data_IF_804898682870
#
_entry.id   IF_804898682870
#
_cell.length_a   1.000
_cell.length_b   1.000
_cell.length_c   1.000
_cell.angle_alpha   90.00
_cell.angle_beta   90.00
_cell.angle_gamma   90.00
#
_symmetry.space_group_name_H-M   'P 1'
#
loop_
_entity.id
_entity.type
_entity.pdbx_description
1 polymer ?
#
# COMPACT_ATOMS: atom_id res chain seq x y z
N UNK A 1 -5.09 14.92 -4.47
CA UNK A 1 -3.90 14.52 -3.53
C UNK A 1 -3.48 13.04 -4.24
N UNK A 2 -4.33 11.83 -3.85
CA UNK A 2 -3.99 10.42 -4.27
C UNK A 2 -2.88 10.53 -5.38
N UNK A 3 -3.13 10.66 -6.39
CA UNK A 3 -2.27 10.48 -7.78
C UNK A 3 -0.69 11.43 -7.74
N UNK A 4 -0.37 12.11 -6.69
CA UNK A 4 0.56 12.28 -6.74
C UNK A 4 1.29 11.76 -6.15
N UNK A 5 2.82 11.41 -6.72
CA UNK A 5 3.72 10.41 -6.35
C UNK A 5 5.42 11.12 -6.52
N UNK A 6 6.16 10.27 -5.94
CA UNK A 6 7.53 10.78 -6.18
C UNK A 6 7.92 10.54 -7.55
N UNK A 7 7.20 9.85 -8.43
CA UNK A 7 7.70 9.68 -10.06
C UNK A 7 6.38 9.38 -10.43
N UNK A 8 6.32 9.52 -11.73
CA UNK A 8 4.75 9.47 -12.34
C UNK A 8 4.56 8.01 -12.63
N UNK A 9 3.05 7.83 -11.96
CA UNK A 9 2.44 6.74 -11.71
C UNK A 9 1.57 6.43 -13.10
N UNK A 10 1.66 7.29 -14.15
CA UNK A 10 0.95 6.68 -15.28
C UNK A 10 0.96 5.37 -15.97
N UNK A 11 2.37 4.94 -16.40
CA UNK A 11 3.05 3.34 -16.96
C UNK A 11 2.16 2.53 -15.74
N UNK A 12 2.08 2.69 -14.82
CA UNK A 12 1.56 1.81 -13.32
C UNK A 12 -0.01 1.85 -13.19
N UNK A 13 -0.82 2.75 -13.41
CA UNK A 13 -2.23 2.87 -13.06
C UNK A 13 -2.70 2.65 -14.41
N UNK A 14 -2.14 2.93 -15.65
CA UNK A 14 -2.58 1.89 -17.22
C UNK A 14 -2.12 0.78 -16.97
N UNK A 15 -1.62 0.33 -16.47
CA UNK A 15 -1.36 -1.43 -16.82
C UNK A 15 -2.45 -1.64 -15.57
N UNK A 16 -3.27 -1.39 -14.38
CA UNK A 16 -3.68 -1.43 -13.56
C UNK A 16 -5.00 -1.61 -14.25
N UNK A 17 -5.31 -0.40 -14.72
CA UNK A 17 -6.71 -0.21 -15.77
C UNK A 17 -7.00 -1.39 -16.70
N UNK A 18 -5.82 -1.89 -17.26
CA UNK A 18 -5.59 -3.07 -18.65
C UNK A 18 -5.61 -4.20 -17.78
N UNK A 19 -5.40 -4.64 -16.84
CA UNK A 19 -5.52 -5.24 -15.92
C UNK A 19 -6.64 -5.51 -15.21
N UNK A 20 -7.21 -4.90 -14.85
CA UNK A 20 -8.85 -4.55 -14.48
C UNK A 20 -9.75 -5.03 -15.51
N UNK A 21 -9.56 -3.88 -16.96
CA UNK A 21 -10.56 -3.84 -17.76
C UNK A 21 -10.19 -5.77 -18.57
N UNK A 22 -8.82 -5.83 -19.29
CA UNK A 22 -9.13 -7.08 -20.06
C UNK A 22 -8.90 -8.77 -19.23
N UNK A 23 -8.48 -8.82 -17.59
CA UNK A 23 -8.32 -9.59 -17.20
C UNK A 23 -9.25 -10.00 -16.19
N UNK A 24 -9.81 -8.93 -15.44
CA UNK A 24 -10.76 -9.27 -14.65
C UNK A 24 -12.59 -9.40 -14.65
N UNK A 25 -12.52 -8.12 -15.74
CA UNK A 25 -14.11 -7.57 -16.20
C UNK A 25 -14.00 -9.32 -17.31
N UNK A 26 -12.78 -8.89 -18.69
CA UNK A 26 -13.18 -9.99 -19.51
C UNK A 26 -12.02 -11.37 -18.84
N UNK A 27 -11.47 -12.10 -19.82
CA UNK A 27 -11.02 -13.49 -19.28
C UNK A 27 -9.15 -13.39 -20.24
N UNK A 28 -9.28 -12.23 -20.68
CA UNK A 28 -7.92 -12.08 -21.59
C UNK A 28 -6.44 -12.48 -20.81
N UNK A 29 -5.35 -11.87 -21.41
CA UNK A 29 -4.05 -11.74 -20.91
C UNK A 29 -3.44 -10.51 -20.37
N UNK A 30 -2.69 -10.29 -19.84
CA UNK A 30 -2.35 -9.23 -19.58
C UNK A 30 -0.67 -8.66 -20.24
N UNK A 31 -0.06 -9.82 -20.56
CA UNK A 31 0.74 -10.11 -20.79
C UNK A 31 1.19 -10.33 -22.65
N UNK A 32 -0.11 -10.58 -22.93
CA UNK A 32 -0.01 -10.93 -24.31
C UNK A 32 -1.63 -10.76 -25.01
N UNK A 33 -1.24 -9.78 -26.50
CA UNK A 33 -2.47 -9.64 -27.01
C UNK A 33 -3.64 -10.23 -27.68
N UNK A 34 -3.20 -11.87 -28.00
CA UNK A 34 -4.32 -12.73 -27.99
C UNK A 34 -4.23 -14.08 -27.41
N UNK A 35 -5.26 -14.61 -26.65
CA UNK A 35 -5.75 -15.32 -26.22
C UNK A 35 -6.74 -14.78 -24.25
N UNK A 36 -7.04 -16.19 -24.51
CA UNK A 36 -7.60 -16.18 -22.98
C UNK A 36 -6.70 -16.69 -22.09
N UNK A 37 -6.19 -16.19 -20.43
CA UNK A 37 -5.82 -16.54 -19.69
C UNK A 37 -6.18 -16.62 -18.46
N UNK A 38 -6.63 -15.07 -17.91
CA UNK A 38 -7.44 -15.23 -16.46
C UNK A 38 -8.75 -15.43 -16.65
N UNK A 39 -9.09 -16.89 -16.65
CA UNK A 39 -10.47 -17.97 -17.02
C UNK A 39 -10.52 -18.54 -15.81
N UNK A 40 -11.45 -18.68 -15.12
CA UNK A 40 -11.82 -19.90 -13.99
C UNK A 40 -10.96 -21.08 -13.91
N UNK A 41 -11.55 -21.75 -15.08
CA UNK A 41 -10.48 -22.82 -15.03
C UNK A 41 -8.96 -22.88 -14.79
N UNK A 42 -8.27 -22.22 -15.46
CA UNK A 42 -6.81 -22.13 -15.10
C UNK A 42 -6.55 -21.20 -13.98
N UNK A 43 -7.38 -20.60 -13.38
CA UNK A 43 -7.31 -19.56 -11.85
C UNK A 43 -7.37 -20.68 -10.74
N UNK A 44 -8.80 -21.91 -11.35
CA UNK A 44 -8.94 -23.04 -10.02
C UNK A 44 -7.66 -24.00 -9.99
N UNK A 45 -7.18 -23.93 -11.12
CA UNK A 45 -6.06 -25.31 -11.33
C UNK A 45 -4.66 -24.81 -10.52
N UNK A 46 -4.61 -23.28 -10.48
CA UNK A 46 -3.48 -22.87 -10.10
C UNK A 46 -3.81 -22.76 -8.34
N UNK A 47 -4.74 -22.02 -8.05
CA UNK A 47 -5.45 -22.78 -6.81
C UNK A 47 -4.96 -23.56 -5.91
N UNK A 48 -5.51 -24.33 -6.53
CA UNK A 48 -5.13 -25.95 -5.88
C UNK A 48 -4.05 -26.36 -6.06
N UNK A 49 -3.03 -26.07 -7.17
CA UNK A 49 -1.47 -26.54 -6.66
C UNK A 49 -1.09 -26.00 -5.64
N UNK A 50 -1.49 -24.12 -5.67
CA UNK A 50 -0.78 -23.56 -4.89
C UNK A 50 -1.19 -23.14 -3.48
N UNK A 51 -2.15 -22.71 -3.76
CA UNK A 51 -3.25 -22.49 -2.19
C UNK A 51 -3.64 -23.24 -1.63
N UNK A 52 -4.23 -24.75 -2.32
CA UNK A 52 -4.88 -26.03 -1.72
C UNK A 52 -3.97 -26.22 -0.97
N UNK A 53 -2.37 -26.64 -1.38
CA UNK A 53 -1.77 -27.38 -1.37
C UNK A 53 -0.13 -26.53 -1.00
N UNK A 54 -0.57 -25.81 -0.52
CA UNK A 54 0.87 -25.19 0.21
C UNK A 54 2.03 -26.01 0.51
N UNK A 55 3.20 -25.37 -0.10
CA UNK A 55 4.96 -26.20 0.03
C UNK A 55 5.27 -25.28 1.71
N UNK A 56 5.21 -25.91 2.41
CA UNK A 56 5.38 -25.53 3.81
C UNK A 56 7.12 -25.66 3.98
N UNK A 57 7.89 -26.37 3.09
CA UNK A 57 9.25 -26.64 3.12
C UNK A 57 10.47 -25.07 3.26
N UNK A 58 11.22 -25.10 3.80
CA UNK A 58 12.06 -23.95 4.10
C UNK A 58 12.67 -23.55 2.94
N UNK A 59 12.77 -23.90 1.17
CA UNK A 59 13.10 -24.09 0.44
C UNK A 59 12.97 -22.57 -0.20
N UNK A 60 13.32 -21.97 -0.89
CA UNK A 60 13.44 -20.73 -1.97
C UNK A 60 11.76 -20.22 -2.35
N UNK A 61 11.07 -19.70 -2.27
CA UNK A 61 9.83 -19.07 -2.77
C UNK A 61 9.77 -20.19 -4.09
N UNK A 62 10.67 -19.49 -5.08
CA UNK A 62 10.69 -19.70 -6.32
C UNK A 62 10.75 -21.34 -6.85
N UNK A 63 11.59 -21.81 -6.21
CA UNK A 63 11.82 -23.38 -6.38
C UNK A 63 10.11 -24.25 -5.46
N UNK A 64 9.78 -24.10 -4.47
CA UNK A 64 8.72 -24.53 -4.41
C UNK A 64 7.32 -24.18 -5.04
N UNK A 65 7.34 -22.53 -5.81
CA UNK A 65 6.58 -22.75 -6.73
C UNK A 65 6.21 -23.09 -7.93
N UNK A 66 7.48 -23.15 -8.29
CA UNK A 66 7.94 -24.11 -9.79
C UNK A 66 7.84 -25.06 -9.58
N UNK A 67 7.59 -25.83 -8.61
CA UNK A 67 7.52 -27.51 -8.43
C UNK A 67 6.24 -27.39 -8.27
N UNK A 68 5.19 -26.72 -7.59
CA UNK A 68 3.73 -26.39 -7.25
C UNK A 68 2.79 -26.23 -8.75
N UNK A 69 3.71 -25.19 -9.59
CA UNK A 69 2.88 -24.61 -10.55
C UNK A 69 3.22 -25.71 -12.38
N UNK A 70 4.67 -25.91 -12.40
CA UNK A 70 5.31 -26.65 -13.50
C UNK A 70 4.28 -27.79 -13.79
N UNK A 71 3.79 -28.96 -12.95
CA UNK A 71 3.01 -29.62 -13.45
C UNK A 71 1.26 -29.61 -14.21
N UNK A 72 0.88 -27.92 -14.01
CA UNK A 72 -0.32 -27.73 -14.26
C UNK A 72 -0.61 -27.54 -15.47
N UNK A 73 0.17 -27.11 -16.05
CA UNK A 73 0.66 -26.74 -17.73
C UNK A 73 1.03 -25.36 -18.00
N UNK A 74 1.17 -24.90 -19.52
CA UNK A 74 1.85 -23.66 -19.44
C UNK A 74 0.78 -22.38 -19.78
N UNK A 75 -0.15 -22.58 -19.10
CA UNK A 75 -1.00 -21.56 -19.06
C UNK A 75 -0.79 -20.99 -17.52
N UNK A 76 -1.08 -22.01 -16.79
CA UNK A 76 -0.95 -21.81 -15.03
C UNK A 76 0.26 -20.83 -15.09
N UNK A 77 1.19 -21.55 -15.76
CA UNK A 77 2.88 -20.73 -15.89
C UNK A 77 2.89 -19.45 -16.05
N UNK A 78 2.01 -19.10 -17.30
CA UNK A 78 1.74 -17.89 -18.06
C UNK A 78 1.04 -16.74 -16.39
N UNK A 79 0.15 -17.54 -15.78
CA UNK A 79 -0.72 -16.87 -15.27
C UNK A 79 -0.20 -16.38 -13.77
N UNK A 80 0.84 -17.84 -13.45
CA UNK A 80 1.41 -17.24 -12.08
C UNK A 80 2.35 -15.85 -12.60
N UNK A 81 3.17 -15.76 -13.54
CA UNK A 81 3.89 -14.79 -13.99
C UNK A 81 3.23 -13.43 -13.60
N UNK A 82 1.88 -13.26 -14.41
CA UNK A 82 0.88 -12.35 -14.48
C UNK A 82 0.42 -11.88 -13.15
N UNK A 83 0.15 -12.74 -12.28
CA UNK A 83 -0.35 -12.62 -10.70
C UNK A 83 0.94 -11.81 -10.33
N UNK A 84 2.40 -12.38 -10.37
CA UNK A 84 3.54 -11.66 -10.09
C UNK A 84 3.70 -10.20 -10.40
N UNK A 85 3.06 -9.72 -11.59
CA UNK A 85 3.19 -8.65 -12.11
C UNK A 85 2.23 -7.51 -11.47
N UNK A 86 1.25 -7.88 -11.32
CA UNK A 86 0.11 -7.63 -10.56
C UNK A 86 1.00 -7.13 -9.37
N UNK A 87 1.08 -8.32 -8.50
CA UNK A 87 2.09 -8.00 -7.17
C UNK A 87 3.12 -7.02 -7.18
N UNK A 88 3.76 -6.67 -8.33
CA UNK A 88 4.90 -5.83 -8.14
C UNK A 88 4.79 -4.58 -8.49
N UNK A 89 3.35 -4.36 -9.04
CA UNK A 89 2.91 -3.07 -9.92
C UNK A 89 3.05 -1.77 -8.85
N UNK A 90 2.96 -1.63 -7.90
CA UNK A 90 2.53 -1.14 -6.43
C UNK A 90 3.96 -0.43 -5.93
N UNK A 91 4.41 -1.91 -5.65
CA UNK A 91 6.26 -1.39 -4.68
C UNK A 91 7.49 -0.95 -5.28
N UNK A 92 7.46 -0.66 -4.42
CA UNK A 92 9.01 0.92 -5.08
C UNK A 92 10.38 0.33 -4.51
N UNK A 93 10.06 -0.44 -3.04
CA UNK A 93 11.09 -1.17 -2.72
C UNK A 93 11.77 -2.13 -3.55
N UNK A 94 11.43 -2.77 -4.49
CA UNK A 94 11.85 -4.08 -5.41
C UNK A 94 12.21 -2.92 -6.61
N UNK A 95 13.54 -2.84 -7.10
CA UNK A 95 13.83 -2.41 -8.18
C UNK A 95 13.76 -3.34 -9.44
N UNK A 96 13.26 -2.08 -10.36
CA UNK A 96 12.64 -2.65 -11.70
C UNK A 96 12.95 -4.58 -12.54
N UNK A 97 14.58 -3.88 -12.84
CA UNK A 97 15.78 -5.23 -13.26
C UNK A 97 15.11 -6.56 -12.22
N UNK A 98 14.92 -6.61 -10.82
CA UNK A 98 14.61 -7.77 -9.92
C UNK A 98 13.46 -8.14 -10.24
N UNK A 99 12.20 -7.30 -10.39
CA UNK A 99 10.78 -7.25 -11.05
C UNK A 99 10.99 -8.20 -11.87
N UNK A 100 11.37 -7.49 -13.38
CA UNK A 100 11.24 -8.04 -14.45
C UNK A 100 12.43 -9.95 -14.42
N UNK A 101 13.65 -9.76 -13.62
CA UNK A 101 14.27 -11.17 -13.51
C UNK A 101 13.04 -12.08 -12.93
N UNK A 102 12.77 -11.91 -11.98
CA UNK A 102 12.00 -12.70 -11.25
C UNK A 102 10.23 -13.61 -12.00
N UNK A 103 10.00 -12.82 -13.07
CA UNK A 103 8.97 -12.67 -14.06
C UNK A 103 9.23 -13.57 -14.95
N UNK A 104 10.28 -13.49 -15.44
CA UNK A 104 11.18 -13.57 -16.59
C UNK A 104 11.55 -15.11 -16.05
N UNK A 105 11.86 -15.80 -14.57
CA UNK A 105 12.19 -16.72 -14.30
C UNK A 105 11.12 -17.81 -14.08
N UNK A 106 9.71 -17.25 -13.87
CA UNK A 106 8.71 -17.79 -13.77
C UNK A 106 8.18 -18.32 -15.66
N UNK A 107 8.02 -17.26 -16.57
CA UNK A 107 8.14 -17.72 -17.82
C UNK A 107 8.91 -18.31 -18.30
N UNK A 108 10.12 -18.50 -18.37
CA UNK A 108 11.36 -19.58 -19.11
C UNK A 108 10.38 -20.84 -18.57
N UNK A 109 9.80 -21.18 -17.76
CA UNK A 109 9.43 -22.95 -17.14
C UNK A 109 8.48 -23.23 -18.08
N UNK A 110 7.80 -22.29 -19.17
CA UNK A 110 7.35 -22.87 -20.53
C UNK A 110 8.02 -22.14 -21.51
N UNK A 111 8.86 -21.77 -21.36
CA UNK A 111 9.81 -21.21 -22.53
C UNK A 111 9.10 -19.59 -23.34
N UNK A 112 8.69 -19.02 -23.01
CA UNK A 112 8.33 -17.81 -22.85
C UNK A 112 9.25 -16.55 -22.15
N UNK A 113 8.96 -15.61 -22.30
CA UNK A 113 9.83 -14.45 -21.79
C UNK A 113 8.92 -13.23 -21.73
N UNK A 114 9.06 -12.18 -21.32
CA UNK A 114 8.72 -10.49 -21.10
C UNK A 114 9.69 -9.60 -21.86
N UNK A 115 9.03 -8.93 -22.87
CA UNK A 115 10.27 -8.11 -23.67
C UNK A 115 10.59 -6.95 -22.50
N UNK A 116 11.65 -6.52 -22.78
CA UNK A 116 11.95 -4.77 -22.00
C UNK A 116 11.05 -3.73 -22.81
N UNK A 117 10.73 -3.68 -24.23
CA UNK A 117 9.69 -2.86 -24.72
C UNK A 117 8.38 -2.89 -24.45
N UNK A 118 7.92 -4.24 -23.60
CA UNK A 118 6.44 -4.21 -23.49
C UNK A 118 6.17 -3.40 -22.17
N UNK A 119 4.38 -3.06 -22.35
CA UNK A 119 4.52 -2.12 -21.35
C UNK A 119 4.04 -2.30 -19.92
N UNK A 120 3.86 -3.79 -19.55
CA UNK A 120 4.61 -4.06 -18.28
C UNK A 120 5.83 -4.43 -17.74
N UNK A 121 6.82 -4.30 -18.62
CA UNK A 121 8.11 -3.93 -18.33
C UNK A 121 8.70 -2.43 -18.10
N UNK A 122 7.66 -1.70 -18.87
CA UNK A 122 7.90 0.15 -18.09
C UNK A 122 7.49 0.25 -17.60
N UNK A 123 6.13 -0.31 -16.76
CA UNK A 123 5.69 0.28 -15.37
C UNK A 123 6.61 0.09 -14.30
N UNK A 124 7.74 -1.10 -14.51
CA UNK A 124 8.10 -1.45 -13.48
C UNK A 124 9.51 -0.45 -13.55
N UNK A 125 9.27 0.33 -13.97
CA UNK A 125 10.44 1.41 -13.95
C UNK A 125 10.84 2.15 -12.72
N UNK A 126 9.57 1.79 -11.96
CA UNK A 126 9.44 3.18 -11.14
C UNK A 126 8.48 2.59 -9.90
N UNK A 127 8.33 2.75 -9.37
CA UNK A 127 6.68 2.30 -8.16
C UNK A 127 6.05 3.68 -7.55
N UNK A 128 4.77 3.34 -6.72
CA UNK A 128 4.39 4.39 -6.15
C UNK A 128 4.40 4.10 -4.55
N UNK A 129 4.93 3.13 -3.83
CA UNK A 129 5.26 3.19 -2.41
C UNK A 129 5.60 2.16 -1.79
N UNK A 130 6.24 2.05 -0.97
CA UNK A 130 6.62 0.83 -0.26
C UNK A 130 5.77 -0.72 0.63
N UNK A 131 5.92 -1.54 0.00
CA UNK A 131 5.10 -2.09 0.44
C UNK A 131 5.64 -2.98 1.80
N UNK A 132 7.11 -2.43 2.55
CA UNK A 132 7.29 -2.92 3.61
C UNK A 132 7.81 -4.46 3.44
N UNK A 133 8.48 -4.44 4.54
CA UNK A 133 9.46 -6.14 5.06
C UNK A 133 8.43 -7.10 5.01
N UNK A 134 7.11 -7.27 5.49
CA UNK A 134 5.98 -8.23 5.54
C UNK A 134 5.49 -8.49 4.46
N UNK A 135 5.00 -7.48 3.73
CA UNK A 135 4.82 -7.65 2.08
C UNK A 135 5.43 -8.55 0.80
N UNK A 136 6.89 -8.55 1.32
CA UNK A 136 7.69 -9.01 0.43
C UNK A 136 8.30 -10.29 0.73
N UNK A 137 8.82 -10.55 2.34
CA UNK A 137 8.54 -11.71 2.80
C UNK A 137 7.91 -12.96 2.74
N UNK A 138 6.17 -12.06 3.27
CA UNK A 138 4.72 -12.87 3.12
C UNK A 138 4.08 -13.14 1.57
N UNK A 139 4.78 -12.86 0.43
CA UNK A 139 4.60 -12.82 -0.79
C UNK A 139 3.23 -14.35 -0.96
N UNK A 140 3.37 -15.14 -0.58
CA UNK A 140 2.97 -16.40 -0.65
C UNK A 140 1.21 -16.27 -0.38
N UNK A 141 1.41 -15.31 1.10
CA UNK A 141 -0.02 -15.04 1.39
C UNK A 141 -0.64 -13.71 0.49
N UNK A 142 0.06 -12.91 0.56
CA UNK A 142 -0.53 -11.72 -0.97
C UNK A 142 -0.62 -12.64 -1.88
N UNK A 143 -0.35 -12.97 -2.76
CA UNK A 143 -0.90 -14.04 -3.98
C UNK A 143 -2.10 -15.01 -3.64
N UNK A 144 -1.81 -15.40 -2.62
CA UNK A 144 -3.38 -16.48 -2.05
C UNK A 144 -4.24 -15.06 -2.02
N UNK A 145 -3.97 -14.40 -1.51
CA UNK A 145 -5.04 -13.56 -1.18
C UNK A 145 -5.87 -12.89 -3.16
N UNK A 146 -4.95 -12.49 -3.86
CA UNK A 146 -5.13 -12.11 -5.03
C UNK A 146 -5.45 -13.44 -5.78
N UNK A 147 -5.70 -14.63 -6.02
CA UNK A 147 -6.02 -15.42 -6.50
C UNK A 147 -7.45 -15.63 -5.80
N UNK A 148 -7.55 -16.01 -4.54
CA UNK A 148 -9.07 -15.76 -4.11
C UNK A 148 -10.12 -14.45 -4.54
N UNK A 149 -9.37 -13.62 -4.16
CA UNK A 149 -10.05 -12.53 -5.05
C UNK A 149 -10.67 -12.69 -6.19
N UNK A 150 -9.87 -13.25 -7.12
CA UNK A 150 -10.16 -12.81 -8.36
C UNK A 150 -11.14 -14.16 -9.00
N UNK A 151 -10.88 -15.18 -8.05
CA UNK A 151 -11.77 -16.17 -8.20
C UNK A 151 -13.29 -16.10 -7.91
N UNK A 152 -13.43 -15.66 -6.84
CA UNK A 152 -14.92 -14.59 -5.60
C UNK A 152 -15.26 -13.64 -6.93
N UNK A 153 -14.18 -12.94 -7.74
CA UNK A 153 -14.79 -12.14 -8.25
C UNK A 153 -15.64 -12.77 -10.01
N UNK A 154 -15.21 -13.48 -10.49
CA UNK A 154 -15.19 -14.20 -11.82
C UNK A 154 -16.75 -14.95 -11.26
N UNK A 155 -16.58 -15.79 -10.14
CA UNK A 155 -17.91 -16.36 -9.40
C UNK A 155 -19.22 -15.21 -9.72
N UNK A 156 -19.15 -13.60 -9.10
CA UNK A 156 -20.39 -12.65 -9.63
C UNK A 156 -20.58 -12.92 -11.11
N UNK A 157 -22.62 -12.74 -10.96
CA UNK A 157 -23.36 -12.51 -12.33
C UNK A 157 -21.79 -11.53 -12.68
N UNK A 158 -22.39 -11.20 -14.19
CA UNK A 158 -21.96 -10.21 -14.87
C UNK A 158 -22.50 -8.53 -14.42
N UNK A 159 -23.89 -8.55 -14.35
CA UNK A 159 -24.36 -7.67 -14.27
C UNK A 159 -23.76 -7.26 -12.56
N UNK A 160 -23.49 -7.81 -11.67
CA UNK A 160 -22.64 -7.61 -10.14
C UNK A 160 -21.85 -7.17 -10.35
N UNK A 161 -20.83 -7.99 -11.36
CA UNK A 161 -19.50 -7.50 -11.23
C UNK A 161 -19.11 -5.86 -12.15
N UNK A 162 -20.44 -5.57 -12.99
CA UNK A 162 -20.62 -4.00 -13.73
C UNK A 162 -20.61 -3.19 -13.02
N UNK A 163 -22.17 -3.74 -11.68
CA UNK A 163 -21.94 -2.67 -10.59
C UNK A 163 -20.85 -2.51 -9.97
N UNK A 164 -20.67 -3.76 -9.33
CA UNK A 164 -19.19 -3.48 -8.20
C UNK A 164 -17.66 -2.72 -8.72
N UNK A 165 -17.80 -3.04 -10.21
CA UNK A 165 -16.69 -2.20 -10.87
C UNK A 165 -16.72 -0.41 -10.91
N UNK A 166 -18.06 -0.07 -11.33
CA UNK A 166 -18.47 1.02 -11.46
C UNK A 166 -18.54 1.88 -10.51
N UNK A 167 -18.33 1.31 -8.46
CA UNK A 167 -18.50 2.06 -7.56
C UNK A 167 -17.33 1.50 -6.65
N UNK A 168 -16.61 2.35 -6.34
CA UNK A 168 -15.00 2.18 -5.46
C UNK A 168 -15.21 1.68 -4.22
N UNK A 169 -16.47 2.02 -3.73
CA UNK A 169 -16.62 1.60 -1.94
C UNK A 169 -17.38 0.14 -1.94
N UNK A 170 -18.36 0.01 -3.21
CA UNK A 170 -18.92 -1.64 -3.78
C UNK A 170 -17.49 -2.79 -3.68
N UNK A 171 -16.51 -1.99 -4.70
CA UNK A 171 -15.15 -2.79 -4.89
C UNK A 171 -14.49 -3.09 -3.60
N UNK A 172 -14.67 -2.01 -2.71
CA UNK A 172 -14.07 -1.70 -1.54
C UNK A 172 -14.79 -3.37 -0.35
N UNK A 173 -16.08 -2.73 -0.72
CA UNK A 173 -16.91 -4.17 0.52
C UNK A 173 -16.83 -5.43 -0.16
N UNK A 174 -16.48 -5.60 -1.57
CA UNK A 174 -16.07 -6.90 -1.96
C UNK A 174 -14.78 -7.15 -1.82
N UNK A 175 -13.95 -6.18 -1.75
CA UNK A 175 -12.96 -7.22 -1.28
C UNK A 175 -12.16 -7.12 -0.26
N UNK A 176 -13.06 -6.50 0.85
CA UNK A 176 -12.87 -6.76 2.64
C UNK A 176 -14.22 -8.35 2.76
N UNK A 177 -14.90 -8.63 2.00
CA UNK A 177 -15.75 -9.88 2.29
C UNK A 177 -15.00 -11.38 2.54
N UNK A 178 -13.70 -11.13 1.85
CA UNK A 178 -13.06 -12.17 1.72
C UNK A 178 -12.03 -12.45 3.03
N UNK A 179 -11.92 -13.75 3.35
CA UNK A 179 -10.90 -13.84 4.53
C UNK A 179 -9.38 -13.29 4.39
N UNK A 180 -9.14 -12.86 5.87
CA UNK A 180 -8.17 -11.83 6.00
C UNK A 180 -7.53 -10.66 5.02
N UNK A 181 -8.31 -10.13 4.45
CA UNK A 181 -8.26 -8.64 3.97
C UNK A 181 -7.87 -8.10 4.25
N UNK A 182 -8.45 -7.66 5.64
CA UNK A 182 -7.45 -6.48 6.82
C UNK A 182 -6.14 -6.45 7.03
N UNK A 183 -5.27 -7.76 6.81
CA UNK A 183 -4.31 -8.06 7.37
C UNK A 183 -3.26 -8.26 5.71
N UNK A 184 -3.72 -8.25 4.17
CA UNK A 184 -3.29 -8.02 3.34
C UNK A 184 -2.96 -6.66 2.72
N UNK A 185 -1.16 -6.64 2.83
CA UNK A 185 -1.68 -5.16 2.12
C UNK A 185 -1.12 -4.74 0.58
N UNK A 186 -1.57 -6.03 0.02
CA UNK A 186 -2.23 -5.97 -1.65
C UNK A 186 -3.09 -5.73 -1.86
N UNK A 187 -4.01 -6.51 -0.51
CA UNK A 187 -5.57 -5.37 -0.86
C UNK A 187 -5.75 -3.40 -0.74
N UNK A 188 -4.67 -2.55 -0.33
CA UNK A 188 -4.75 -1.69 0.17
C UNK A 188 -4.28 -1.30 -1.37
N UNK A 189 -3.08 -1.95 -1.67
CA UNK A 189 -2.74 -1.48 -3.19
C UNK A 189 -3.34 -2.03 -4.32
N UNK A 190 -4.39 -2.82 -4.64
CA UNK A 190 -5.17 -2.84 -5.37
C UNK A 190 -6.24 -2.06 -5.57
N UNK A 191 -7.00 -1.59 -4.32
CA UNK A 191 -8.14 -0.31 -4.34
C UNK A 191 -7.38 1.20 -4.93
N UNK A 192 -5.67 0.95 -4.86
CA UNK A 192 -5.44 2.47 -4.98
C UNK A 192 -5.28 2.40 -6.14
N UNK A 193 -4.92 1.35 -7.05
CA UNK A 193 -4.21 0.62 -8.52
C UNK A 193 -5.56 1.15 -9.46
N UNK A 194 -7.01 0.48 -8.71
CA UNK A 194 -8.00 0.67 -9.74
C UNK A 194 -8.63 1.61 -9.32
N UNK A 195 -8.59 2.41 -7.94
CA UNK A 195 -9.38 3.91 -8.02
C UNK A 195 -8.40 4.79 -7.52
N UNK A 196 -7.97 5.18 -7.91
CA UNK A 196 -6.34 6.25 -7.78
C UNK A 196 -7.24 7.19 -6.86
N UNK A 197 -8.49 7.58 -7.57
CA UNK A 197 -9.05 9.20 -7.13
C UNK A 197 -10.02 9.10 -6.02
N UNK A 198 -10.10 7.99 -5.38
CA UNK A 198 -10.92 7.51 -4.22
C UNK A 198 -10.31 7.04 -2.98
N UNK A 199 -9.03 6.46 -3.47
CA UNK A 199 -7.91 5.81 -2.35
C UNK A 199 -6.26 6.43 -2.61
N UNK A 200 -6.30 6.39 -1.21
CA UNK A 200 -4.43 6.92 -1.13
C UNK A 200 -3.68 5.72 -1.40
N UNK A 201 -2.66 6.19 -1.81
CA UNK A 201 -1.15 5.09 -1.82
C UNK A 201 -0.65 5.14 -0.77
N UNK A 202 -1.72 4.22 0.69
CA UNK A 202 -1.67 3.83 1.79
C UNK A 202 -1.81 2.20 1.73
N UNK A 203 -0.36 1.38 2.10
CA UNK A 203 -0.36 0.31 1.94
C UNK A 203 -0.49 -0.62 3.33
N UNK A 204 -0.76 0.30 4.26
CA UNK A 204 -1.39 -0.07 5.60
C UNK A 204 -2.20 0.05 6.20
N UNK A 205 -2.85 -0.40 6.90
CA UNK A 205 -3.89 -0.30 8.08
C UNK A 205 -3.34 0.66 9.36
N UNK A 206 -2.41 0.38 9.59
CA UNK A 206 -1.60 1.01 10.90
C UNK A 206 -1.69 2.70 10.24
N UNK A 207 -0.90 3.09 9.11
CA UNK A 207 -1.04 4.17 8.99
C UNK A 207 -2.27 5.11 8.70
N UNK A 208 -3.30 4.21 7.61
CA UNK A 208 -4.24 5.03 7.74
C UNK A 208 -5.18 5.54 9.02
N UNK A 209 -5.01 4.32 10.36
CA UNK A 209 -5.55 4.96 11.74
C UNK A 209 -4.99 6.52 11.87
N UNK A 210 -2.87 6.51 11.80
CA UNK A 210 -2.94 7.41 11.81
C UNK A 210 -3.19 8.87 12.16
N UNK A 211 -3.36 8.37 10.41
CA UNK A 211 -4.01 9.43 9.76
C UNK A 211 -5.01 10.20 9.88
N UNK A 212 -6.07 9.33 10.16
CA UNK A 212 -7.22 9.40 10.73
C UNK A 212 -7.40 9.86 12.20
N UNK A 213 -6.41 9.24 12.61
CA UNK A 213 -6.31 10.35 14.34
C UNK A 213 -5.57 11.11 14.66
N UNK A 214 -4.80 12.00 13.45
CA UNK A 214 -4.07 12.97 13.20
C UNK A 214 -5.08 14.09 12.72
N UNK A 215 -5.68 13.80 12.22
CA UNK A 215 -6.56 14.42 11.27
C UNK A 215 -8.61 14.20 11.31
N UNK A 216 -8.65 13.57 12.08
CA UNK A 216 -10.04 13.15 11.83
C UNK A 216 -11.40 14.62 12.24
N UNK A 217 -10.85 15.61 13.45
CA UNK A 217 -11.08 16.85 13.82
C UNK A 217 -11.52 17.73 12.60
N UNK A 218 -10.92 17.17 11.30
CA UNK A 218 -11.33 17.79 10.09
C UNK A 218 -12.55 18.20 9.61
N UNK A 219 -13.20 17.10 9.88
CA UNK A 219 -14.38 16.19 9.16
C UNK A 219 -15.40 16.12 9.97
N UNK A 220 -16.51 15.88 10.14
CA UNK A 220 -17.89 15.48 10.74
C UNK A 220 -17.13 14.02 12.07
N UNK A 221 -18.04 13.76 12.94
CA UNK A 221 -18.01 12.69 13.48
C UNK A 221 -18.63 11.36 12.19
N UNK A 222 -17.30 10.06 12.38
CA UNK A 222 -17.67 9.10 11.13
C UNK A 222 -19.49 8.51 11.33
N UNK A 223 -19.89 8.64 10.32
CA UNK A 223 -21.07 7.63 10.55
C UNK A 223 -21.10 6.14 11.18
N UNK A 224 -22.02 5.39 11.71
CA UNK A 224 -21.54 4.12 12.19
C UNK A 224 -21.46 2.80 11.21
N UNK A 225 -21.07 3.22 9.65
CA UNK A 225 -20.86 2.28 8.78
C UNK A 225 -19.36 2.80 7.69
N UNK A 226 -18.84 4.54 8.79
CA UNK A 226 -17.53 4.92 7.71
C UNK A 226 -16.22 4.26 8.30
N UNK A 227 -15.73 3.35 6.79
CA UNK A 227 -14.60 3.00 7.42
C UNK A 227 -13.49 3.97 6.97
N UNK A 228 -12.56 3.46 7.46
CA UNK A 228 -11.27 4.21 7.70
C UNK A 228 -10.82 4.58 5.83
N UNK A 229 -10.90 4.40 5.03
CA UNK A 229 -10.28 4.85 3.68
C UNK A 229 -12.00 5.84 3.38
N UNK A 230 -13.22 6.02 3.51
CA UNK A 230 -14.01 7.12 3.59
C UNK A 230 -13.77 8.19 4.32
N UNK A 231 -12.92 7.79 5.41
CA UNK A 231 -12.90 8.71 6.72
C UNK A 231 -11.53 9.53 5.99
N UNK A 232 -10.71 8.97 5.41
CA UNK A 232 -9.04 9.47 4.69
C UNK A 232 -9.38 10.18 3.62
N UNK A 233 -11.02 9.98 2.52
CA UNK A 233 -11.35 10.77 1.35
C UNK A 233 -12.10 11.82 1.62
N UNK A 234 -12.71 11.83 2.95
CA UNK A 234 -13.44 13.17 3.71
C UNK A 234 -12.24 14.15 4.17
N UNK A 235 -11.20 13.65 4.64
CA UNK A 235 -10.33 14.34 5.26
C UNK A 235 -8.82 15.06 4.06
N UNK A 236 -9.05 13.76 3.22
CA UNK A 236 -8.22 14.53 1.88
C UNK A 236 -9.37 15.80 1.40
N UNK A 237 -10.47 15.86 0.96
CA UNK A 237 -11.17 16.82 0.69
C UNK A 237 -11.09 17.85 1.59
N UNK A 238 -11.28 17.81 2.79
CA UNK A 238 -11.11 19.16 3.62
C UNK A 238 -9.53 19.80 3.87
N UNK A 239 -8.63 19.01 3.37
CA UNK A 239 -7.25 19.56 3.29
C UNK A 239 -6.93 20.45 1.99
N UNK A 240 -7.48 19.76 1.14
CA UNK A 240 -7.41 20.13 -0.50
C UNK A 240 -8.22 22.05 -0.60
N UNK A 241 -9.55 21.82 0.72
CA UNK A 241 -10.28 22.82 0.46
C UNK A 241 -9.44 23.98 1.27
N UNK A 242 -8.67 23.56 2.61
CA UNK A 242 -8.02 24.20 3.82
C UNK A 242 -6.43 24.76 2.64
N UNK A 243 -6.06 24.06 1.88
CA UNK A 243 -4.91 24.07 1.38
C UNK A 243 -4.43 24.27 -0.02
N UNK A 244 -5.26 25.36 -0.99
CA UNK A 244 -5.86 25.41 -2.29
C UNK A 244 -4.64 25.71 -3.17
N UNK A 245 -4.42 24.78 -4.34
CA UNK A 245 -3.18 25.35 -5.07
C UNK A 245 -1.90 24.34 -4.47
N UNK A 246 -2.02 24.00 -3.24
CA UNK A 246 -1.03 22.77 -2.96
C UNK A 246 -1.16 21.27 -3.86
N UNK A 247 0.17 20.93 -3.97
CA UNK A 247 0.43 19.51 -4.20
C UNK A 247 0.33 18.59 -2.75
N UNK A 248 -0.75 18.07 -2.47
CA UNK A 248 -0.81 17.43 -1.18
C UNK A 248 -0.60 16.23 -1.20
N UNK A 249 -0.11 15.43 -0.17
CA UNK A 249 0.23 14.03 -0.26
C UNK A 249 0.28 13.53 1.62
N UNK A 250 -0.34 12.74 1.92
CA UNK A 250 0.08 12.41 3.21
C UNK A 250 1.67 11.96 3.68
N UNK A 251 2.32 11.62 2.88
CA UNK A 251 3.77 11.22 3.14
C UNK A 251 4.41 12.67 2.96
N UNK A 252 3.72 13.63 2.67
CA UNK A 252 4.85 14.67 2.25
C UNK A 252 4.55 16.26 3.13
N UNK A 253 5.59 16.68 3.23
CA UNK A 253 5.60 18.22 4.17
C UNK A 253 4.10 18.57 3.38
N UNK A 254 2.89 19.29 3.99
CA UNK A 254 3.27 19.43 5.74
C UNK A 254 2.17 18.27 6.61
N UNK A 255 2.32 17.52 5.75
CA UNK A 255 0.89 16.57 6.35
C UNK A 255 1.80 15.22 7.31
N UNK A 256 3.05 15.21 6.48
CA UNK A 256 3.23 13.72 7.24
C UNK A 256 4.22 14.14 8.28
N UNK A 257 4.81 15.22 9.06
CA UNK A 257 5.07 15.38 10.63
C UNK A 257 3.84 15.90 11.67
N UNK A 258 2.48 15.72 10.67
CA UNK A 258 1.68 15.34 12.06
C UNK A 258 1.33 14.43 12.43
N UNK A 259 1.41 13.02 11.58
CA UNK A 259 0.55 11.89 11.88
C UNK A 259 1.68 10.95 11.98
N UNK A 260 3.43 11.00 11.09
CA UNK A 260 4.43 10.01 10.94
C UNK A 260 5.44 10.85 11.28
N UNK A 261 6.41 9.43 12.02
CA UNK A 261 7.43 9.69 12.79
C UNK A 261 8.57 8.55 11.76
N UNK A 262 9.66 9.05 11.45
CA UNK A 262 10.76 8.11 11.31
C UNK A 262 11.17 7.17 12.52
N UNK A 263 11.26 8.08 13.00
CA UNK A 263 12.05 6.57 14.62
C UNK A 263 11.41 5.08 14.63
N UNK A 264 10.24 4.89 14.47
CA UNK A 264 8.72 3.76 14.28
C UNK A 264 9.38 2.95 13.54
N UNK A 265 10.53 2.95 12.53
CA UNK A 265 10.92 1.98 12.15
C UNK A 265 11.62 1.00 12.83
N UNK A 266 11.64 0.96 14.51
CA UNK A 266 12.67 0.40 15.26
C UNK A 266 11.56 -0.84 16.23
N UNK A 267 10.87 -1.86 15.55
CA UNK A 267 10.56 -3.00 16.44
C UNK A 267 9.85 -3.24 17.16
N UNK A 268 8.64 -1.72 17.64
CA UNK A 268 8.16 -2.60 18.91
C UNK A 268 6.40 -2.00 18.20
N UNK A 269 5.47 -3.14 18.38
CA UNK A 269 4.20 -3.72 17.92
C UNK A 269 2.91 -2.30 18.49
N UNK A 270 3.38 -0.66 18.73
CA UNK A 270 2.53 -0.23 18.73
C UNK A 270 3.15 1.65 18.42
N UNK A 271 2.60 2.05 18.18
CA UNK A 271 2.86 3.53 17.89
C UNK A 271 3.78 4.58 18.80
N UNK A 272 4.86 4.69 19.10
CA UNK A 272 5.04 6.12 19.68
C UNK A 272 4.44 6.84 20.38
N UNK A 273 4.09 7.32 19.86
CA UNK A 273 2.64 8.23 19.84
C UNK A 273 1.22 7.76 20.64
N UNK A 274 0.80 6.72 20.18
CA UNK A 274 -0.49 6.37 20.35
C UNK A 274 0.35 5.58 22.46
N UNK A 275 1.07 5.48 22.45
CA UNK A 275 2.14 4.29 23.75
C UNK A 275 2.14 5.55 24.69
N UNK A 276 2.68 7.29 24.29
CA UNK A 276 2.49 8.07 25.22
C UNK A 276 1.05 8.30 25.38
N UNK A 277 0.05 8.86 24.79
CA UNK A 277 -0.75 9.07 25.07
C UNK A 277 -1.80 7.91 26.17
N UNK A 278 -1.29 6.84 26.15
CA UNK A 278 -2.14 5.42 26.83
C UNK A 278 -1.24 5.54 27.86
N UNK A 279 -0.24 5.07 27.62
CA UNK A 279 0.74 4.65 28.70
C UNK A 279 1.50 5.79 29.62
N UNK A 280 1.31 7.27 28.91
CA UNK A 280 1.73 8.54 30.07
C UNK A 280 3.50 8.58 30.02
N UNK A 281 3.75 7.44 29.90
CA UNK A 281 5.89 7.27 30.08
C UNK A 281 6.18 6.64 28.54
N UNK A 282 7.47 6.68 28.24
CA UNK A 282 7.71 5.92 27.20
C UNK A 282 9.46 5.34 27.92
N UNK A 283 9.95 4.67 28.04
CA UNK A 283 11.58 4.45 28.10
C UNK A 283 12.39 4.00 27.09
N UNK A 284 13.17 5.02 26.67
CA UNK A 284 14.31 4.45 25.18
C UNK A 284 15.65 4.04 25.91
N UNK A 285 15.87 3.02 25.52
CA UNK A 285 16.59 1.91 26.04
C UNK A 285 17.98 1.37 24.56
N UNK A 286 18.82 0.87 24.88
CA UNK A 286 19.71 0.60 23.63
C UNK A 286 21.25 1.12 24.36
N UNK A 287 22.54 0.31 23.37
CA UNK A 287 23.39 0.80 23.62
C UNK A 287 24.04 2.36 23.35
N UNK A 288 25.16 2.93 23.68
CA UNK A 288 25.29 4.16 23.57
C UNK A 288 25.70 4.48 22.31
N UNK A 289 25.17 5.33 21.73
CA UNK A 289 25.45 5.75 19.93
C UNK A 289 24.14 5.28 19.19
N UNK A 290 22.82 4.81 19.30
CA UNK A 290 22.15 4.27 18.80
C UNK A 290 20.66 5.57 18.52
N UNK A 291 21.38 6.78 18.39
CA UNK A 291 19.77 7.59 18.46
C UNK A 291 19.14 7.87 19.31
N UNK A 292 18.95 7.09 20.55
CA UNK A 292 17.93 7.63 21.47
C UNK A 292 17.73 9.28 21.65
N UNK A 293 18.49 10.14 21.94
CA UNK A 293 18.42 11.83 21.76
C UNK A 293 17.98 11.80 20.71
N UNK A 294 18.21 11.19 19.31
CA UNK A 294 17.65 11.62 18.41
C UNK A 294 15.97 11.43 17.71
N UNK A 295 15.64 10.22 18.11
CA UNK A 295 14.51 9.52 18.75
C UNK A 295 13.54 10.07 19.47
N UNK A 296 14.12 10.83 20.52
CA UNK A 296 13.73 11.18 21.36
C UNK A 296 13.35 12.92 20.94
N UNK A 297 13.91 13.06 20.26
CA UNK A 297 13.59 14.82 19.70
C UNK A 297 12.71 14.89 18.87
N UNK A 298 12.47 13.38 18.20
CA UNK A 298 11.39 13.47 17.08
C UNK A 298 10.12 13.22 17.22
N UNK A 299 9.64 12.20 18.53
CA UNK A 299 8.80 11.70 19.10
C UNK A 299 8.36 13.79 19.28
N UNK A 300 9.00 14.25 20.70
CA UNK A 300 8.71 15.40 21.22
C UNK A 300 8.32 16.36 19.98
N UNK A 301 8.95 16.58 18.89
CA UNK A 301 8.55 17.46 17.74
C UNK A 301 6.87 16.63 17.16
N UNK A 302 6.90 15.18 17.12
CA UNK A 302 5.56 14.87 16.32
C UNK A 302 4.37 15.22 17.44
N UNK A 303 4.85 15.02 18.50
CA UNK A 303 3.38 15.13 19.75
C UNK A 303 3.29 17.05 19.80
N UNK A 304 4.06 18.01 19.84
CA UNK A 304 4.24 19.10 19.71
C UNK A 304 3.36 19.23 18.59
N UNK A 305 3.67 19.07 17.39
CA UNK A 305 2.39 19.06 16.20
C UNK A 305 1.12 18.79 16.24
N UNK A 306 0.94 17.57 16.45
CA UNK A 306 -0.27 16.54 16.77
C UNK A 306 -0.74 17.72 17.95
N UNK A 307 -0.49 17.76 19.03
CA UNK A 307 -0.97 18.72 19.90
C UNK A 307 -1.53 20.13 19.33
N UNK A 308 -0.59 21.11 18.43
CA UNK A 308 -1.08 22.20 18.05
C UNK A 308 -2.00 22.31 16.97
N UNK A 309 -1.77 21.04 16.42
CA UNK A 309 -2.86 20.46 14.94
C UNK A 309 -4.36 20.33 15.73
N UNK A 310 -4.53 19.75 17.03
CA UNK A 310 -5.89 19.62 17.85
C UNK A 310 -6.03 21.33 17.88
N UNK A 311 -5.06 21.49 18.76
CA UNK A 311 -5.45 23.09 19.60
C UNK A 311 -5.94 24.04 18.97
N UNK A 312 -5.16 24.16 17.73
CA UNK A 312 -5.11 25.49 16.55
C UNK A 312 -6.39 25.40 16.09
N UNK A 313 -6.85 24.15 15.52
CA UNK A 313 -7.48 23.87 14.48
C UNK A 313 -6.58 23.77 13.08
N UNK A 314 -7.16 23.26 11.97
CA UNK A 314 -6.15 22.96 10.91
C UNK A 314 -5.38 24.11 10.16
N UNK A 315 -6.95 25.39 9.96
CA UNK A 315 -6.78 26.56 9.16
C UNK A 315 -5.54 27.08 9.65
N UNK A 316 -5.66 27.22 11.58
CA UNK A 316 -4.18 28.40 11.62
C UNK A 316 -3.40 27.20 11.88
N UNK A 317 -3.05 26.20 12.12
CA UNK A 317 -2.04 25.04 12.13
C UNK A 317 -1.03 25.39 10.89
N UNK A 318 -1.49 25.45 9.56
CA UNK A 318 -0.76 25.06 8.31
C UNK A 318 -0.52 26.89 8.12
N UNK A 319 -1.17 27.91 8.88
CA UNK A 319 -1.03 28.95 8.45
C UNK A 319 0.37 29.49 9.54
N UNK A 320 0.52 28.55 10.84
CA UNK A 320 1.39 29.00 11.74
C UNK A 320 2.93 28.25 11.62
N UNK A 321 2.63 27.70 10.27
CA UNK A 321 4.09 26.84 10.24
C UNK A 321 5.25 27.25 11.22
N UNK A 322 5.86 29.13 10.90
CA UNK A 322 7.22 29.75 11.21
C UNK A 322 7.04 29.36 12.93
N UNK A 323 5.84 29.54 13.29
CA UNK A 323 5.75 29.45 14.54
C UNK A 323 5.70 28.48 15.54
N UNK A 324 5.30 27.40 15.12
CA UNK A 324 5.47 25.77 15.24
C UNK A 324 7.40 25.32 15.03
N UNK A 325 7.81 25.70 14.09
CA UNK A 325 9.29 25.88 13.29
C UNK A 325 10.17 26.71 14.68
N UNK A 326 9.92 27.56 15.26
CA UNK A 326 10.36 28.27 16.39
C UNK A 326 10.13 27.65 17.68
N UNK A 327 8.68 27.30 18.33
CA UNK A 327 8.62 26.63 19.45
C UNK A 327 9.70 25.35 19.11
N UNK A 328 9.99 24.51 18.01
CA UNK A 328 10.61 23.35 18.16
C UNK A 328 12.41 23.77 18.01
N UNK A 329 12.52 25.16 18.03
CA UNK A 329 14.15 25.39 18.01
C UNK A 329 14.61 26.09 18.67
N UNK A 330 13.23 27.10 19.88
CA UNK A 330 13.96 27.67 20.50
C UNK A 330 14.34 26.91 21.91
N UNK A 331 14.16 25.41 21.82
CA UNK A 331 14.59 24.45 22.80
C UNK A 331 15.99 24.61 22.92
N UNK A 332 16.64 24.42 21.75
CA UNK A 332 18.35 24.29 21.20
C UNK A 332 18.86 25.36 21.71
N UNK A 333 19.03 26.58 21.89
CA UNK A 333 19.04 27.66 22.56
C UNK A 333 19.84 27.67 24.15
N UNK A 334 18.80 27.21 24.69
CA UNK A 334 18.80 26.93 26.28
C UNK A 334 19.83 26.11 26.47
N UNK A 335 20.65 25.80 25.92
CA UNK A 335 21.51 24.64 26.70
C UNK A 335 23.08 24.83 26.81
N UNK A 336 23.26 26.49 26.13
CA UNK A 336 24.61 26.96 25.70
C UNK A 336 25.28 27.82 26.46
N UNK A 337 24.53 28.10 27.72
CA UNK A 337 24.56 28.70 29.06
C UNK A 337 25.02 28.44 30.12
N UNK A 338 25.59 27.17 30.84
CA UNK A 338 26.22 26.69 31.68
C UNK A 338 27.68 26.06 31.52
N UNK A 339 28.37 26.20 31.01
CA UNK A 339 29.81 25.90 31.66
C UNK A 339 30.50 27.43 32.42
#
# INVERSE_FOLDING_TARGET
MARYTEHDPSQILQTAETFFSKCLLQNGSLLSEAGTLWTTDVLQRLHNAFVAAPDEGDRQFTDKFRDQIKPQGQDVIRLAAELLCVYFLFPSNVGGARKRELINEVLSWCGDSLPDSHPVSRAFATGIGSGGQGYNTRRPFELTYLINLVLAWKALPIEEREQIANDPWLFQSFADSLEEADSRQLRHMLLYLFYPDHFERIASNGHKRRIVNAFGDLVDEPGEDDNLDQRIYAIRSKLETLLPGKKLDFYWPPLVQAWFDNSDETQTGGTTLELIEHKKQIVLYGPPGTGKTYTAKKLAETIIRSAALRKWKPARYFQSEMEIQKALTAKEGANKSLI
#
